data_IF_784754480427
#
_entry.id   IF_784754480427
#
_cell.length_a   1.000
_cell.length_b   1.000
_cell.length_c   1.000
_cell.angle_alpha   90.00
_cell.angle_beta   90.00
_cell.angle_gamma   90.00
#
_symmetry.space_group_name_H-M   'P 1'
#
loop_
_entity.id
_entity.type
_entity.pdbx_description
1 polymer ?
#
# COMPACT_ATOMS: atom_id res chain seq x y z
N UNK A 1 57.43 -18.82 -44.33
CA UNK A 1 55.98 -17.49 -44.24
C UNK A 1 55.07 -18.50 -44.85
N UNK A 2 54.66 -19.48 -43.41
CA UNK A 2 53.38 -20.13 -43.48
C UNK A 2 52.23 -19.87 -42.44
N UNK A 3 51.23 -19.97 -43.54
CA UNK A 3 49.96 -19.94 -42.65
C UNK A 3 48.77 -21.05 -43.36
N UNK A 4 49.40 -22.19 -42.65
CA UNK A 4 48.20 -23.22 -42.75
C UNK A 4 46.76 -23.26 -42.18
N UNK A 5 46.05 -23.12 -42.05
CA UNK A 5 44.98 -23.09 -41.44
C UNK A 5 44.47 -24.57 -40.42
N UNK A 6 44.54 -24.51 -38.83
CA UNK A 6 43.91 -25.31 -38.52
C UNK A 6 42.79 -25.10 -37.86
N UNK A 7 41.33 -24.70 -37.74
CA UNK A 7 40.15 -25.21 -37.10
C UNK A 7 39.97 -25.84 -35.53
N UNK A 8 40.45 -25.25 -34.36
CA UNK A 8 39.85 -25.85 -33.29
C UNK A 8 38.76 -23.91 -32.49
N UNK A 9 38.32 -24.12 -32.06
CA UNK A 9 37.51 -22.92 -31.00
C UNK A 9 37.82 -22.60 -29.44
N UNK A 10 37.35 -21.23 -29.56
CA UNK A 10 38.17 -20.95 -28.13
C UNK A 10 36.84 -21.38 -27.42
N UNK A 11 37.37 -22.23 -26.32
CA UNK A 11 36.95 -22.35 -24.92
C UNK A 11 37.13 -20.90 -24.17
N UNK A 12 36.25 -19.83 -23.60
CA UNK A 12 35.99 -19.17 -22.92
C UNK A 12 35.32 -19.99 -21.47
N UNK A 13 36.40 -19.92 -20.49
CA UNK A 13 36.19 -20.09 -18.97
C UNK A 13 35.41 -18.65 -18.56
N UNK A 14 34.77 -18.94 -17.49
CA UNK A 14 34.61 -17.71 -16.15
C UNK A 14 33.56 -16.52 -17.23
N UNK A 15 32.41 -16.29 -16.65
CA UNK A 15 31.53 -15.61 -14.96
C UNK A 15 30.23 -15.65 -15.56
N UNK A 16 29.27 -16.25 -14.70
CA UNK A 16 28.12 -15.65 -13.93
C UNK A 16 27.19 -15.79 -14.43
N UNK A 17 26.33 -17.16 -14.86
CA UNK A 17 25.46 -17.91 -14.03
C UNK A 17 23.92 -16.86 -14.15
N UNK A 18 23.50 -17.17 -15.31
CA UNK A 18 22.19 -16.81 -15.31
C UNK A 18 21.74 -17.70 -14.33
N UNK A 19 21.47 -17.86 -12.80
CA UNK A 19 20.66 -18.68 -12.05
C UNK A 19 19.12 -18.03 -11.70
N UNK A 20 18.33 -17.83 -12.63
CA UNK A 20 16.94 -17.39 -12.01
C UNK A 20 16.86 -17.74 -10.33
N UNK A 21 16.82 -16.81 -9.57
CA UNK A 21 16.88 -17.82 -7.92
C UNK A 21 15.22 -16.97 -8.10
N UNK A 22 14.92 -18.67 -8.12
CA UNK A 22 13.38 -18.62 -7.86
C UNK A 22 14.20 -18.71 -6.46
N UNK A 23 13.65 -17.57 -5.48
CA UNK A 23 13.88 -17.42 -4.06
C UNK A 23 12.84 -18.05 -3.26
N UNK A 24 13.68 -19.03 -3.03
CA UNK A 24 13.10 -20.21 -1.69
C UNK A 24 12.66 -19.51 -0.74
N UNK A 25 11.16 -18.99 -0.35
CA UNK A 25 10.96 -19.02 0.64
C UNK A 25 11.39 -20.50 1.03
N UNK A 26 12.44 -20.37 1.90
CA UNK A 26 12.37 -21.58 2.83
C UNK A 26 10.97 -21.26 3.83
N UNK A 27 9.71 -22.06 3.31
CA UNK A 27 8.57 -22.09 4.59
C UNK A 27 9.34 -22.84 5.64
N UNK A 28 9.64 -22.48 6.86
CA UNK A 28 10.80 -23.00 7.26
C UNK A 28 9.57 -23.73 8.28
N UNK A 29 9.41 -25.23 8.64
CA UNK A 29 8.76 -26.10 8.80
C UNK A 29 8.50 -25.29 10.30
N UNK A 30 7.67 -24.73 10.96
CA UNK A 30 7.50 -24.94 12.57
C UNK A 30 7.06 -25.93 12.97
N UNK A 31 7.54 -26.38 13.68
CA UNK A 31 7.23 -27.53 15.00
C UNK A 31 6.27 -27.22 15.81
N UNK A 32 5.19 -27.90 15.30
CA UNK A 32 3.94 -27.75 16.16
C UNK A 32 4.55 -28.02 17.51
N UNK A 33 5.23 -27.03 18.35
CA UNK A 33 5.03 -27.35 19.58
C UNK A 33 3.69 -27.29 20.46
N UNK A 34 2.66 -28.36 20.11
CA UNK A 34 1.60 -28.20 20.75
C UNK A 34 1.07 -27.51 22.65
N UNK A 35 2.36 -27.66 22.93
CA UNK A 35 1.87 -27.00 24.81
C UNK A 35 2.12 -25.32 24.44
N UNK A 36 2.28 -24.28 23.04
CA UNK A 36 2.24 -22.99 23.81
C UNK A 36 0.50 -22.33 23.74
N UNK A 37 0.21 -21.97 24.80
CA UNK A 37 -0.85 -21.28 25.72
C UNK A 37 -0.88 -19.83 24.85
N UNK A 38 0.17 -19.81 24.17
CA UNK A 38 0.07 -18.72 23.46
C UNK A 38 -0.17 -17.85 21.74
N UNK A 39 -0.73 -17.14 21.70
CA UNK A 39 -0.92 -16.67 20.26
C UNK A 39 -0.57 -15.54 20.61
N UNK A 40 0.12 -15.75 18.73
CA UNK A 40 0.95 -14.36 18.24
C UNK A 40 -0.42 -13.47 17.54
N UNK A 41 -0.51 -12.31 17.87
CA UNK A 41 -0.65 -11.24 16.44
C UNK A 41 -0.30 -10.43 15.94
N UNK A 42 -0.34 -9.67 15.01
CA UNK A 42 0.49 -8.60 14.36
C UNK A 42 -0.80 -7.87 14.15
N UNK A 43 -0.15 -6.67 14.59
CA UNK A 43 -0.56 -5.50 14.14
C UNK A 43 -0.25 -4.19 13.57
N UNK A 44 -0.12 -3.98 12.54
CA UNK A 44 -0.26 -2.67 11.57
C UNK A 44 -0.69 -1.30 12.14
N UNK A 45 0.31 -0.59 12.33
CA UNK A 45 0.02 0.74 12.87
C UNK A 45 -0.31 1.60 11.12
N UNK A 46 -1.09 2.13 10.76
CA UNK A 46 -1.44 3.00 9.34
C UNK A 46 -1.43 4.56 9.88
N UNK A 47 -0.54 5.97 10.34
CA UNK A 47 -0.86 7.02 10.38
C UNK A 47 -0.79 8.10 9.08
N UNK A 48 -2.28 7.72 8.68
CA UNK A 48 -2.34 8.74 8.02
C UNK A 48 -2.56 10.42 7.84
N UNK A 49 -0.97 11.07 7.61
CA UNK A 49 -1.07 12.01 8.07
C UNK A 49 -1.73 13.38 6.78
N UNK A 50 -1.50 13.81 5.47
CA UNK A 50 -2.10 14.30 4.61
C UNK A 50 -2.32 13.70 3.19
N UNK A 51 -3.13 14.52 2.46
CA UNK A 51 -3.71 14.15 1.05
C UNK A 51 -3.35 15.48 -0.07
N UNK A 52 -2.44 15.63 -0.52
CA UNK A 52 -2.35 16.69 -1.57
C UNK A 52 -2.50 16.69 -2.58
N UNK A 53 -2.49 17.81 -3.44
CA UNK A 53 -2.86 17.61 -4.68
C UNK A 53 -4.30 17.21 -5.46
N UNK A 54 -5.05 17.31 -4.19
CA UNK A 54 -6.66 16.52 -4.72
C UNK A 54 -7.38 17.99 -5.53
N UNK A 55 -7.63 17.38 -7.27
CA UNK A 55 -8.33 18.30 -7.42
C UNK A 55 -7.36 19.84 -8.16
N UNK A 56 -6.21 19.14 -9.51
CA UNK A 56 -5.26 20.04 -10.29
C UNK A 56 -6.56 20.03 -11.31
N UNK A 57 -7.69 21.08 -10.85
CA UNK A 57 -8.71 21.33 -11.91
C UNK A 57 -7.74 22.99 -12.39
N UNK A 58 -7.46 22.52 -13.75
CA UNK A 58 -6.68 24.05 -14.34
C UNK A 58 -7.10 25.26 -14.18
N UNK A 59 -5.90 26.33 -13.64
CA UNK A 59 -6.09 27.99 -13.17
C UNK A 59 -7.41 28.53 -13.26
N UNK A 60 -8.53 28.14 -13.79
CA UNK A 60 -9.08 29.44 -14.26
C UNK A 60 -9.67 29.78 -13.46
N UNK A 61 -10.86 29.36 -12.27
CA UNK A 61 -11.45 30.04 -11.62
C UNK A 61 -10.94 29.41 -9.70
N UNK A 62 -10.90 30.11 -8.90
CA UNK A 62 -10.57 30.00 -7.80
C UNK A 62 -11.45 29.95 -6.46
N UNK A 63 -12.41 28.75 -6.73
CA UNK A 63 -13.74 28.71 -6.14
C UNK A 63 -14.00 27.37 -5.81
N UNK A 64 -12.56 26.77 -5.16
CA UNK A 64 -12.47 25.31 -4.13
C UNK A 64 -13.59 25.57 -3.24
N UNK A 65 -14.12 24.78 -3.62
CA UNK A 65 -15.33 24.50 -1.73
C UNK A 65 -14.45 23.64 -1.03
N UNK A 66 -14.80 24.30 0.35
CA UNK A 66 -14.06 22.95 0.99
C UNK A 66 -14.94 21.69 0.84
N UNK A 67 -13.78 20.58 1.08
CA UNK A 67 -14.58 19.54 0.73
C UNK A 67 -14.54 18.31 2.21
N UNK A 68 -15.45 17.69 2.11
CA UNK A 68 -15.32 16.84 3.55
C UNK A 68 -14.98 15.60 3.37
N UNK A 69 -13.68 14.86 3.86
CA UNK A 69 -12.82 13.91 3.19
C UNK A 69 -12.41 12.75 3.88
N UNK A 70 -12.17 11.71 3.79
CA UNK A 70 -12.09 10.56 4.77
C UNK A 70 -11.72 9.65 3.62
N UNK A 71 -10.40 8.89 4.69
CA UNK A 71 -9.24 7.63 4.00
C UNK A 71 -10.33 6.66 4.47
N UNK A 72 -10.61 5.49 3.66
CA UNK A 72 -10.83 4.05 4.13
C UNK A 72 -9.39 2.95 3.27
N UNK A 73 -9.12 2.06 4.10
CA UNK A 73 -8.34 0.99 3.73
C UNK A 73 -8.96 -0.27 3.76
N UNK A 74 -8.88 -1.09 2.82
CA UNK A 74 -9.60 -2.66 2.85
C UNK A 74 -8.55 -2.97 2.72
N UNK A 75 -8.50 -4.34 3.67
CA UNK A 75 -7.32 -5.43 3.12
C UNK A 75 -7.78 -6.68 2.44
N UNK A 76 -7.43 -7.73 2.12
CA UNK A 76 -7.57 -8.73 1.27
C UNK A 76 -8.84 -9.41 1.62
N UNK A 77 -9.37 -9.60 2.90
CA UNK A 77 -10.51 -9.89 3.81
C UNK A 77 -11.21 -9.46 3.55
N UNK A 78 -11.46 -8.49 2.90
CA UNK A 78 -12.33 -6.92 2.73
C UNK A 78 -13.57 -6.75 4.01
N UNK A 79 -12.07 -6.40 4.92
CA UNK A 79 -12.26 -5.63 6.49
C UNK A 79 -12.02 -4.40 6.21
N UNK A 80 -12.77 -3.17 6.58
CA UNK A 80 -12.58 -1.99 6.30
C UNK A 80 -12.47 -1.15 7.55
N UNK A 81 -11.89 -0.11 7.23
CA UNK A 81 -11.30 0.37 8.42
C UNK A 81 -11.40 2.08 7.77
N UNK A 82 -11.53 2.98 8.33
CA UNK A 82 -11.56 4.30 8.16
C UNK A 82 -11.15 5.29 8.94
N UNK A 83 -10.17 6.32 8.59
CA UNK A 83 -9.84 7.67 9.33
C UNK A 83 -11.65 8.83 9.46
N UNK A 84 -11.38 9.29 10.79
CA UNK A 84 -12.47 10.07 10.71
C UNK A 84 -12.46 11.15 9.77
N UNK A 85 -13.65 11.92 9.30
CA UNK A 85 -14.13 13.05 8.32
C UNK A 85 -13.17 14.21 8.48
N UNK A 86 -12.53 14.50 7.69
CA UNK A 86 -11.58 15.93 7.77
C UNK A 86 -11.98 16.83 6.41
N UNK A 87 -12.67 18.05 6.91
CA UNK A 87 -12.60 19.37 6.17
C UNK A 87 -11.00 19.80 5.55
N UNK A 88 -10.98 19.92 4.40
CA UNK A 88 -9.76 19.95 3.52
C UNK A 88 -9.75 21.01 2.42
N UNK A 89 -9.07 21.99 1.85
CA UNK A 89 -9.07 22.11 0.62
C UNK A 89 -7.41 23.17 0.19
N UNK A 90 -6.73 22.65 -0.72
CA UNK A 90 -7.15 21.21 -1.35
C UNK A 90 -5.92 19.73 -0.76
N UNK A 91 -5.96 20.25 0.60
CA UNK A 91 -4.62 19.18 1.47
C UNK A 91 -5.47 19.11 2.62
N UNK A 92 -7.16 18.29 2.65
CA UNK A 92 -6.81 17.11 3.93
C UNK A 92 -5.79 16.79 4.93
N UNK A 93 -5.72 16.89 6.05
CA UNK A 93 -4.85 16.73 7.18
C UNK A 93 -5.77 15.97 7.87
N UNK A 94 -5.12 14.90 8.00
CA UNK A 94 -5.69 13.52 9.12
C UNK A 94 -5.22 13.56 10.34
N UNK A 95 -3.36 12.92 10.35
CA UNK A 95 -2.86 12.70 11.44
C UNK A 95 -3.04 12.04 12.37
N UNK A 96 -4.26 10.84 12.06
CA UNK A 96 -4.53 9.90 12.55
C UNK A 96 -4.00 8.88 12.47
N UNK A 97 -4.31 7.46 13.25
CA UNK A 97 -3.74 6.32 13.46
C UNK A 97 -4.51 5.29 13.21
N UNK A 98 -4.98 4.10 11.92
CA UNK A 98 -5.43 3.18 12.07
C UNK A 98 -4.64 2.11 12.15
N UNK A 99 -5.49 1.25 13.02
CA UNK A 99 -4.77 -0.17 13.77
C UNK A 99 -5.59 -1.01 13.07
N UNK A 100 -4.42 -2.38 12.64
CA UNK A 100 -5.00 -3.32 11.65
C UNK A 100 -4.26 -4.64 12.44
N UNK A 101 -5.61 -5.33 12.75
CA UNK A 101 -4.88 -7.00 13.19
C UNK A 101 -4.63 -7.84 12.64
N UNK A 102 -3.93 -8.70 12.61
CA UNK A 102 -3.93 -9.81 11.86
C UNK A 102 -3.71 -11.12 13.10
N UNK A 103 -4.28 -11.88 12.88
CA UNK A 103 -3.94 -13.50 13.43
C UNK A 103 -3.25 -14.19 13.32
N UNK A 104 -2.35 -14.04 11.89
CA UNK A 104 -1.40 -14.45 11.20
C UNK A 104 -0.26 -13.36 10.33
N UNK A 105 0.97 -13.86 10.36
CA UNK A 105 1.93 -13.25 9.63
C UNK A 105 1.10 -12.47 8.41
N UNK A 106 1.00 -10.79 8.28
CA UNK A 106 0.71 -10.61 7.17
C UNK A 106 1.50 -10.01 5.84
N UNK A 107 2.65 -10.64 6.24
CA UNK A 107 3.43 -10.35 4.96
C UNK A 107 3.30 -10.81 3.89
N UNK A 108 3.33 -10.01 2.83
CA UNK A 108 3.09 -10.47 1.24
C UNK A 108 1.50 -9.62 1.02
N UNK A 109 0.39 -9.54 2.18
CA UNK A 109 -0.31 -8.61 1.80
C UNK A 109 -0.58 -7.36 1.23
N UNK A 110 -1.74 -7.42 0.48
CA UNK A 110 -1.61 -6.19 0.22
C UNK A 110 -3.14 -4.76 0.96
N UNK A 111 -3.00 -3.87 1.09
CA UNK A 111 -3.62 -3.12 1.41
C UNK A 111 -4.74 -2.38 0.28
N UNK A 112 -5.87 -1.93 0.44
CA UNK A 112 -6.18 -1.07 -0.74
C UNK A 112 -6.55 0.34 0.29
N UNK A 113 -6.27 1.10 -0.21
CA UNK A 113 -6.52 3.16 0.64
C UNK A 113 -7.02 3.40 -0.77
N UNK A 114 -8.26 4.16 -0.21
CA UNK A 114 -9.43 5.09 -1.00
C UNK A 114 -9.40 6.04 -0.51
N UNK A 115 -9.49 7.37 -0.93
CA UNK A 115 -9.29 8.68 -0.30
C UNK A 115 -10.89 8.97 -1.01
N UNK A 116 -11.84 9.01 -0.09
CA UNK A 116 -13.11 9.56 -0.69
C UNK A 116 -13.55 11.13 -0.42
N UNK A 117 -14.02 11.72 -1.10
CA UNK A 117 -15.38 13.22 -0.85
C UNK A 117 -16.47 13.29 -0.78
N UNK A 118 -16.78 13.46 0.20
CA UNK A 118 -18.01 13.38 0.96
C UNK A 118 -18.91 14.13 0.52
N UNK A 119 -20.21 14.40 0.76
CA UNK A 119 -21.38 15.44 0.55
C UNK A 119 -21.20 16.41 -1.06
N UNK A 120 -21.09 15.25 -2.11
CA UNK A 120 -21.16 15.48 -3.46
C UNK A 120 -22.09 16.00 -4.06
N UNK A 121 -23.56 15.91 -3.45
CA UNK A 121 -24.49 15.89 -3.77
C UNK A 121 -24.74 16.53 -5.36
N UNK A 122 -23.94 17.43 -5.78
CA UNK A 122 -24.38 18.39 -7.02
C UNK A 122 -23.82 17.53 -8.21
N UNK A 123 -23.02 15.68 -7.91
CA UNK A 123 -23.03 14.87 -8.85
C UNK A 123 -23.78 13.75 -8.93
N UNK A 124 -24.53 14.07 -10.36
CA UNK A 124 -25.49 13.50 -10.20
C UNK A 124 -25.13 11.95 -10.52
N UNK A 125 -23.94 11.30 -10.64
CA UNK A 125 -23.59 10.28 -10.83
C UNK A 125 -23.61 9.25 -9.29
N UNK A 126 -23.55 9.85 -8.02
CA UNK A 126 -23.76 9.19 -6.76
C UNK A 126 -25.08 9.81 -5.98
N UNK A 127 -25.83 8.55 -5.84
CA UNK A 127 -26.66 8.22 -5.07
C UNK A 127 -26.60 8.21 -3.45
N UNK A 128 -25.35 8.06 -2.95
CA UNK A 128 -24.62 8.28 -1.68
C UNK A 128 -23.85 9.43 -0.82
N UNK A 129 -23.80 10.24 -2.13
CA UNK A 129 -23.15 11.74 -2.66
C UNK A 129 -21.67 11.57 -1.69
N UNK A 130 -20.97 10.44 -2.05
CA UNK A 130 -20.00 10.22 -1.87
C UNK A 130 -18.71 9.82 -3.26
N UNK A 131 -18.20 10.33 -3.60
CA UNK A 131 -16.71 10.43 -4.85
C UNK A 131 -15.44 9.66 -4.19
N UNK A 132 -15.29 8.99 -5.10
CA UNK A 132 -13.76 8.54 -5.10
C UNK A 132 -13.00 9.03 -5.92
N UNK A 133 -11.79 9.94 -4.97
CA UNK A 133 -10.99 11.01 -5.20
C UNK A 133 -9.66 10.08 -5.85
N UNK A 134 -9.11 9.23 -5.64
CA UNK A 134 -8.51 8.01 -6.07
C UNK A 134 -7.99 6.89 -5.29
N UNK A 135 -7.70 6.09 -5.59
CA UNK A 135 -7.06 4.76 -5.16
C UNK A 135 -5.51 4.46 -4.98
N UNK A 136 -5.02 3.64 -4.07
CA UNK A 136 -3.79 3.16 -3.99
C UNK A 136 -3.34 1.76 -4.16
N UNK A 137 -2.99 1.31 -3.97
CA UNK A 137 -2.02 -0.31 -3.42
C UNK A 137 -1.29 -0.33 -2.58
N UNK A 138 -0.52 -0.61 -1.34
CA UNK A 138 -0.29 -0.28 -0.38
C UNK A 138 0.51 -1.56 0.49
N UNK A 139 1.66 -1.90 0.25
CA UNK A 139 2.23 -3.46 1.32
C UNK A 139 2.55 -3.63 2.24
N UNK A 140 1.86 -4.36 3.11
CA UNK A 140 2.41 -4.76 4.20
C UNK A 140 3.36 -4.50 4.84
N UNK A 141 4.62 -3.63 5.91
CA UNK A 141 6.06 -3.49 5.84
C UNK A 141 6.23 -5.00 6.48
N UNK A 142 7.22 -5.52 5.49
CA UNK A 142 7.94 -6.93 5.65
C UNK A 142 9.16 -6.80 6.80
N UNK A 143 9.38 -5.91 7.87
CA UNK A 143 10.14 -5.67 8.78
C UNK A 143 9.22 -5.38 9.63
N UNK A 144 9.23 -5.67 10.35
CA UNK A 144 8.38 -5.85 11.70
C UNK A 144 9.52 -4.82 12.70
N UNK A 145 8.79 -3.49 13.70
CA UNK A 145 9.40 -3.06 14.36
C UNK A 145 10.14 -2.04 13.67
N UNK A 146 10.03 -1.88 12.50
CA UNK A 146 10.54 -0.68 11.54
C UNK A 146 9.29 0.12 11.26
N UNK A 147 9.31 1.48 11.29
CA UNK A 147 8.76 2.13 11.05
C UNK A 147 9.13 2.99 9.58
N UNK A 148 8.29 3.09 8.30
CA UNK A 148 8.47 3.89 7.78
C UNK A 148 7.51 4.87 6.94
N UNK A 149 8.10 5.91 6.63
CA UNK A 149 7.00 6.65 5.96
C UNK A 149 7.15 6.94 4.46
N UNK A 150 5.60 6.97 3.61
CA UNK A 150 5.40 6.87 2.27
C UNK A 150 4.78 8.08 1.99
N UNK A 151 5.12 8.10 0.50
CA UNK A 151 3.92 9.20 0.14
C UNK A 151 3.83 8.40 -1.92
N UNK A 152 2.39 8.19 -1.95
CA UNK A 152 1.94 7.52 -2.86
C UNK A 152 0.84 8.07 -3.69
N UNK A 153 0.94 8.18 -5.28
CA UNK A 153 -0.18 8.61 -5.93
C UNK A 153 -1.32 7.51 -5.79
N UNK A 154 -2.42 8.62 -5.86
CA UNK A 154 -3.70 7.68 -5.89
C UNK A 154 -4.49 8.10 -7.42
N UNK A 155 -4.50 6.86 -7.58
CA UNK A 155 -5.09 6.79 -9.59
C UNK A 155 -6.41 6.59 -9.10
N UNK A 156 -7.06 7.12 -10.09
CA UNK A 156 -8.65 6.98 -10.77
C UNK A 156 -8.86 6.57 -12.00
N UNK A 157 -9.60 5.51 -12.11
CA UNK A 157 -10.40 4.71 -13.18
C UNK A 157 -11.35 6.30 -14.09
N UNK A 158 -10.48 6.70 -15.30
CA UNK A 158 -11.35 7.72 -16.09
C UNK A 158 -11.67 6.68 -17.57
N UNK A 159 -12.65 6.18 -17.73
CA UNK A 159 -12.79 5.06 -18.50
C UNK A 159 -11.76 4.41 -18.60
N UNK A 160 -10.48 3.75 -19.33
CA UNK A 160 -10.11 2.48 -19.31
C UNK A 160 -8.29 3.30 -19.27
N UNK A 161 -8.38 4.38 -18.72
CA UNK A 161 -7.11 5.07 -18.72
C UNK A 161 -6.89 5.19 -17.37
N UNK A 162 -5.94 5.42 -16.16
CA UNK A 162 -5.22 5.50 -15.10
C UNK A 162 -4.83 7.09 -15.06
N UNK A 163 -5.52 7.71 -14.23
CA UNK A 163 -5.04 9.01 -14.01
C UNK A 163 -4.58 9.69 -12.27
N UNK A 164 -3.49 10.20 -12.22
CA UNK A 164 -3.10 10.98 -10.83
C UNK A 164 -4.07 11.70 -10.47
N UNK A 165 -4.85 11.91 -9.49
CA UNK A 165 -5.76 12.73 -9.47
C UNK A 165 -5.16 13.45 -7.76
N UNK A 166 -4.26 12.93 -7.22
CA UNK A 166 -3.58 13.00 -5.54
C UNK A 166 -2.54 12.52 -4.90
N UNK A 167 -1.76 12.73 -4.37
CA UNK A 167 -0.54 11.97 -3.21
C UNK A 167 -1.32 12.38 -1.84
N UNK A 168 -0.96 10.82 -1.11
CA UNK A 168 -0.77 10.85 0.33
C UNK A 168 -0.22 10.50 0.93
N UNK A 169 0.17 10.98 1.91
CA UNK A 169 1.36 10.67 2.96
C UNK A 169 0.65 10.18 3.88
N UNK A 170 1.96 9.15 4.47
CA UNK A 170 1.81 8.46 5.42
C UNK A 170 2.86 7.64 6.04
N UNK A 171 2.67 6.82 7.47
CA UNK A 171 3.32 6.06 7.99
C UNK A 171 2.96 4.55 8.21
N UNK A 172 3.69 4.14 8.07
CA UNK A 172 3.28 2.66 8.60
C UNK A 172 4.67 1.93 9.70
N UNK A 173 3.96 1.01 10.48
CA UNK A 173 4.56 0.27 11.71
C UNK A 173 4.05 -1.01 11.84
N UNK A 174 4.56 -2.12 11.68
CA UNK A 174 4.42 -3.44 12.34
C UNK A 174 4.69 -3.88 13.06
N UNK A 175 4.13 -4.32 13.81
CA UNK A 175 4.30 -5.20 15.33
C UNK A 175 3.73 -6.15 15.90
N UNK A 176 4.69 -6.85 16.40
CA UNK A 176 4.23 -8.32 16.81
C UNK A 176 3.79 -8.65 18.75
N UNK A 177 2.88 -8.96 18.94
CA UNK A 177 2.20 -9.50 20.16
C UNK A 177 1.89 -10.62 20.43
N UNK A 178 2.41 -11.31 21.75
CA UNK A 178 1.95 -12.46 22.10
C UNK A 178 1.09 -12.02 23.45
N UNK A 179 -0.01 -12.97 23.25
CA UNK A 179 -0.53 -13.20 24.55
C UNK A 179 -1.15 -14.41 24.68
N UNK A 180 -1.24 -14.47 26.38
CA UNK A 180 -1.59 -15.67 26.49
C UNK A 180 -2.77 -16.03 26.65
N UNK A 181 -3.39 -17.60 26.70
CA UNK A 181 -4.46 -18.12 26.21
C UNK A 181 -4.70 -19.11 27.45
N UNK A 182 -5.80 -18.76 28.56
CA UNK A 182 -6.17 -19.15 29.35
C UNK A 182 -7.32 -20.45 29.09
#
# INVERSE_FOLDING_TARGET
MDFSRSFYPPITSDHDDITISRGKYNIHNFYYDDNNNWEEMYVMKLFIKKASNINRLNDTFPYFSKGIYRVIVSDERGREFSTRRRIGMPEPVWNEDIEILFSSCPIGQNLTLMVVREHCYDNPGTSTGEVVVGRATIPVPVKVHRKKDRVIELVKLVGVEKKVEADISFQTLLTRRRYYID
#
